data_IF_444667109284
#
_entry.id   IF_444667109284
#
_cell.length_a   1.000
_cell.length_b   1.000
_cell.length_c   1.000
_cell.angle_alpha   90.00
_cell.angle_beta   90.00
_cell.angle_gamma   90.00
#
_symmetry.space_group_name_H-M   'P 1'
#
loop_
_entity.id
_entity.type
_entity.pdbx_description
1 polymer ?
#
# COMPACT_ATOMS: atom_id res chain seq x y z
N UNK A 1 4.31 3.60 7.62
CA UNK A 1 4.37 4.17 8.79
C UNK A 1 3.36 4.00 10.50
N UNK A 2 1.82 3.79 10.03
CA UNK A 2 1.02 3.84 11.16
C UNK A 2 0.93 2.52 11.95
N UNK A 3 1.67 1.73 11.53
CA UNK A 3 1.97 0.31 12.40
C UNK A 3 2.80 0.49 13.47
N UNK A 4 4.09 1.04 13.06
CA UNK A 4 5.36 1.07 14.01
C UNK A 4 4.42 2.59 14.93
N UNK A 5 4.07 3.40 14.50
CA UNK A 5 3.56 4.24 15.73
C UNK A 5 2.91 3.77 16.62
N UNK A 6 2.02 2.84 16.37
CA UNK A 6 0.84 2.14 17.30
C UNK A 6 1.43 1.83 18.17
N UNK A 7 2.82 0.48 17.62
CA UNK A 7 3.09 -0.35 18.65
C UNK A 7 3.99 0.40 19.77
N UNK A 8 4.83 1.49 19.14
CA UNK A 8 5.35 2.23 19.94
C UNK A 8 4.84 3.04 21.32
N UNK A 9 3.59 3.29 21.04
CA UNK A 9 2.53 3.29 21.80
C UNK A 9 2.04 2.90 22.71
N UNK A 10 1.87 1.35 21.95
CA UNK A 10 1.41 0.20 22.82
C UNK A 10 2.37 -0.02 24.35
N UNK A 11 3.69 -0.30 23.53
CA UNK A 11 4.84 -0.24 24.34
C UNK A 11 4.95 0.76 25.47
N UNK A 12 4.87 2.14 24.96
CA UNK A 12 4.99 3.10 26.28
C UNK A 12 3.80 2.94 27.21
N UNK A 13 2.18 2.48 27.17
CA UNK A 13 1.76 2.49 27.87
C UNK A 13 1.99 1.12 28.57
N UNK A 14 1.75 0.09 28.00
CA UNK A 14 2.48 -1.14 28.69
C UNK A 14 3.41 -1.25 29.71
N UNK A 15 4.67 -0.08 29.45
CA UNK A 15 5.60 0.52 30.15
C UNK A 15 5.16 1.29 31.91
N UNK A 16 4.08 2.04 31.26
CA UNK A 16 2.87 2.97 32.58
C UNK A 16 2.41 2.36 33.30
N UNK A 17 1.26 1.19 32.57
CA UNK A 17 0.83 0.70 33.35
C UNK A 17 1.20 -0.77 34.13
N UNK A 18 2.51 -0.68 33.96
CA UNK A 18 3.41 -1.49 34.85
C UNK A 18 4.22 -0.43 36.22
N UNK A 19 4.35 0.43 35.75
CA UNK A 19 4.80 1.18 36.60
C UNK A 19 6.30 1.14 36.42
N UNK A 20 7.15 1.24 35.30
CA UNK A 20 7.94 1.21 35.13
C UNK A 20 9.03 2.07 34.95
N UNK A 21 9.77 2.45 36.26
CA UNK A 21 10.31 3.74 36.27
C UNK A 21 12.35 3.47 35.85
N UNK A 22 12.51 4.03 34.60
CA UNK A 22 14.10 4.63 34.27
C UNK A 22 13.81 4.07 32.85
N UNK A 23 15.29 3.45 32.08
CA UNK A 23 15.32 3.53 31.05
C UNK A 23 15.04 2.28 29.99
N UNK A 24 15.14 2.30 28.59
CA UNK A 24 14.39 0.80 27.78
C UNK A 24 15.41 0.00 28.33
N UNK A 25 14.80 -1.50 28.43
CA UNK A 25 15.73 -2.91 28.93
C UNK A 25 15.11 -3.70 27.86
N UNK A 26 16.05 -4.98 27.76
CA UNK A 26 16.06 -5.87 27.18
C UNK A 26 14.96 -6.44 27.80
N UNK A 27 14.38 -6.98 29.06
CA UNK A 27 13.58 -7.25 30.16
C UNK A 27 12.17 -6.75 29.36
N UNK A 28 11.93 -6.10 29.83
CA UNK A 28 10.16 -5.09 29.86
C UNK A 28 10.17 -4.85 28.32
N UNK A 29 11.04 -4.97 26.92
CA UNK A 29 10.60 -4.63 25.87
C UNK A 29 10.34 -6.68 25.28
N UNK A 30 11.15 -7.29 25.76
CA UNK A 30 10.40 -9.17 25.61
C UNK A 30 9.61 -9.18 26.46
N UNK A 31 9.42 -8.26 27.53
CA UNK A 31 7.87 -9.02 28.41
C UNK A 31 6.55 -8.48 27.12
N UNK A 32 6.62 -7.34 26.88
CA UNK A 32 5.63 -6.38 26.18
C UNK A 32 5.28 -7.16 24.72
N UNK A 33 6.77 -7.45 24.03
CA UNK A 33 6.29 -8.18 23.02
C UNK A 33 5.33 -9.52 22.91
N UNK A 34 5.65 -9.69 23.62
CA UNK A 34 5.04 -11.10 24.51
C UNK A 34 3.31 -10.45 24.39
N UNK A 35 2.85 -9.92 25.33
CA UNK A 35 2.05 -8.88 25.96
C UNK A 35 1.14 -8.25 24.66
N UNK A 36 -0.24 -8.64 24.96
CA UNK A 36 -1.43 -8.25 24.27
C UNK A 36 -0.71 -8.55 22.59
N UNK A 37 0.06 -9.19 22.34
CA UNK A 37 -0.13 -9.77 21.23
C UNK A 37 -1.20 -10.26 20.46
N UNK A 38 -1.77 -9.73 19.20
CA UNK A 38 -2.47 -10.08 18.49
C UNK A 38 -2.80 -12.06 18.15
N UNK A 39 -1.66 -12.10 17.83
CA UNK A 39 -0.92 -13.68 17.83
C UNK A 39 -0.19 -14.52 18.94
N UNK A 40 -0.63 -15.07 19.39
CA UNK A 40 0.77 -15.87 20.53
C UNK A 40 1.79 -16.78 19.92
N UNK A 41 2.59 -16.16 18.71
CA UNK A 41 3.55 -16.56 18.24
C UNK A 41 4.90 -15.92 18.00
N UNK A 42 6.10 -17.12 18.05
CA UNK A 42 7.27 -16.29 18.14
C UNK A 42 7.47 -15.37 16.61
N UNK A 43 6.79 -15.63 15.89
CA UNK A 43 6.93 -14.76 14.53
C UNK A 43 6.41 -13.11 15.00
N UNK A 44 4.83 -13.03 15.18
CA UNK A 44 4.44 -11.82 16.02
C UNK A 44 5.39 -11.17 16.65
N UNK A 45 5.86 -11.84 18.06
CA UNK A 45 6.45 -11.30 19.19
C UNK A 45 7.87 -10.82 18.25
N UNK A 46 8.75 -11.58 17.49
CA UNK A 46 9.70 -10.80 16.79
C UNK A 46 9.32 -9.92 15.83
N UNK A 47 8.53 -9.70 15.21
CA UNK A 47 8.13 -8.32 14.78
C UNK A 47 7.60 -7.48 15.47
N UNK A 48 6.96 -7.37 16.67
CA UNK A 48 6.96 -6.34 17.55
C UNK A 48 8.22 -6.28 18.19
N UNK A 49 8.87 -6.80 18.27
CA UNK A 49 10.36 -6.05 18.84
C UNK A 49 10.98 -5.31 17.48
N UNK A 50 11.06 -5.95 16.66
CA UNK A 50 12.13 -5.46 15.85
C UNK A 50 11.27 -3.74 15.42
N UNK A 51 10.24 -3.44 15.95
CA UNK A 51 9.66 -2.10 15.25
C UNK A 51 10.28 -1.13 16.50
N UNK A 52 10.63 -1.81 17.70
CA UNK A 52 10.88 -0.84 18.81
C UNK A 52 12.89 -0.80 18.31
N UNK A 53 13.15 -1.65 17.64
CA UNK A 53 14.77 -1.31 17.88
C UNK A 53 15.02 -0.03 17.18
N UNK A 54 14.37 0.70 15.97
CA UNK A 54 14.84 2.16 15.78
C UNK A 54 15.08 3.15 17.45
N UNK A 55 13.55 2.90 18.02
CA UNK A 55 13.15 3.67 19.09
C UNK A 55 14.84 3.31 19.81
N UNK A 56 14.50 2.26 20.29
CA UNK A 56 15.65 1.72 21.56
C UNK A 56 17.10 2.62 21.01
N UNK A 57 17.39 1.78 19.77
CA UNK A 57 18.77 3.21 18.87
C UNK A 57 19.03 4.54 19.29
N UNK A 58 17.71 5.24 19.01
CA UNK A 58 17.65 6.95 19.70
C UNK A 58 18.15 6.90 21.15
N UNK A 59 17.21 6.16 21.84
CA UNK A 59 17.06 6.39 23.26
C UNK A 59 18.71 5.72 24.04
N UNK A 60 19.22 4.59 23.17
CA UNK A 60 20.41 4.31 23.60
C UNK A 60 21.58 5.27 23.45
N UNK A 61 21.47 6.42 22.80
CA UNK A 61 22.34 7.62 22.21
C UNK A 61 22.03 8.64 22.72
N UNK A 62 20.61 8.71 23.48
CA UNK A 62 20.19 10.06 24.62
C UNK A 62 20.49 9.66 25.70
N UNK A 63 19.93 8.35 25.88
CA UNK A 63 20.25 7.99 27.48
C UNK A 63 21.09 6.51 27.48
N UNK A 64 22.51 6.86 27.61
CA UNK A 64 23.57 6.04 27.69
C UNK A 64 23.10 4.82 28.85
N UNK A 65 22.72 4.44 29.56
CA UNK A 65 21.82 3.32 30.50
C UNK A 65 20.53 2.12 29.72
N UNK A 66 20.37 2.84 28.22
CA UNK A 66 19.43 2.41 27.91
C UNK A 66 20.01 1.23 26.65
N UNK A 67 18.79 -0.48 27.11
CA UNK A 67 20.31 -1.58 26.57
C UNK A 67 18.68 -2.07 25.79
N UNK A 68 18.81 -2.89 24.64
CA UNK A 68 18.26 -3.72 24.03
C UNK A 68 18.55 -4.80 23.45
N UNK A 69 17.84 -5.71 23.02
CA UNK A 69 18.38 -7.38 22.48
C UNK A 69 19.17 -7.36 21.66
N UNK A 70 20.48 -7.55 21.33
CA UNK A 70 21.50 -7.46 20.40
C UNK A 70 20.61 -8.72 19.11
N UNK A 71 20.41 -9.69 19.33
CA UNK A 71 19.58 -10.57 18.03
C UNK A 71 18.27 -10.60 18.78
N UNK A 72 17.43 -11.02 17.74
CA UNK A 72 15.73 -11.16 18.43
C UNK A 72 15.63 -12.26 18.50
N UNK A 73 15.38 -12.95 20.05
CA UNK A 73 15.28 -13.74 20.32
C UNK A 73 14.41 -14.93 19.69
N UNK A 74 13.18 -14.21 19.39
CA UNK A 74 12.05 -15.04 18.76
C UNK A 74 11.89 -14.96 17.47
N UNK A 75 13.64 -15.05 16.64
CA UNK A 75 13.74 -15.42 15.41
C UNK A 75 13.34 -14.48 14.30
N UNK A 76 13.00 -15.09 13.48
CA UNK A 76 13.15 -13.85 12.15
C UNK A 76 11.72 -13.36 11.71
N UNK A 77 12.18 -12.52 11.68
CA UNK A 77 11.42 -11.42 11.44
C UNK A 77 10.29 -10.88 10.17
N UNK A 78 11.08 -11.40 8.66
CA UNK A 78 10.54 -11.31 7.69
C UNK A 78 10.47 -12.92 7.55
N UNK A 79 9.33 -12.69 7.02
CA UNK A 79 8.98 -14.36 6.08
C UNK A 79 8.49 -13.91 4.34
N UNK A 80 9.84 -13.81 3.27
CA UNK A 80 9.71 -13.48 2.18
C UNK A 80 8.39 -14.71 1.82
N UNK A 81 7.07 -14.34 1.45
CA UNK A 81 6.23 -14.68 0.59
C UNK A 81 6.81 -14.64 -0.51
N UNK A 82 6.85 -15.84 -1.30
CA UNK A 82 7.08 -15.65 -2.77
C UNK A 82 5.79 -14.96 -3.94
N UNK A 83 6.11 -13.89 -4.70
CA UNK A 83 5.14 -13.13 -5.22
C UNK A 83 4.62 -14.61 -6.01
N UNK A 84 3.55 -14.22 -5.59
CA UNK A 84 2.40 -15.32 -6.92
C UNK A 84 2.68 -14.31 -8.34
N UNK A 85 3.08 -15.45 -9.41
CA UNK A 85 3.50 -14.60 -10.61
C UNK A 85 1.99 -14.83 -11.52
N UNK A 86 1.24 -13.96 -11.55
CA UNK A 86 -0.12 -14.89 -12.03
C UNK A 86 -0.06 -15.02 -13.70
N UNK A 87 -0.28 -16.13 -14.11
CA UNK A 87 -0.76 -16.55 -16.01
C UNK A 87 -1.89 -15.65 -16.44
N UNK A 88 -1.55 -15.51 -17.68
CA UNK A 88 -2.54 -15.08 -18.41
C UNK A 88 -3.90 -15.40 -18.39
N UNK A 89 -4.28 -16.37 -18.12
CA UNK A 89 -5.38 -17.16 -17.67
C UNK A 89 -6.41 -16.70 -16.56
N UNK A 90 -5.15 -16.58 -15.31
CA UNK A 90 -5.82 -16.03 -14.11
C UNK A 90 -5.83 -14.55 -14.40
N UNK A 91 -5.41 -13.51 -15.06
CA UNK A 91 -5.25 -12.50 -15.09
C UNK A 91 -6.41 -12.01 -16.09
N UNK A 92 -7.05 -13.08 -16.82
CA UNK A 92 -7.82 -12.99 -17.63
C UNK A 92 -9.24 -13.40 -17.23
N UNK A 93 -9.19 -13.98 -15.80
CA UNK A 93 -10.16 -14.48 -15.39
C UNK A 93 -10.93 -13.15 -13.83
N UNK A 94 -9.30 -12.73 -13.73
CA UNK A 94 -9.17 -11.47 -12.27
C UNK A 94 -9.94 -10.54 -13.65
N UNK A 95 -10.04 -9.98 -14.82
CA UNK A 95 -10.43 -8.86 -15.42
C UNK A 95 -12.12 -8.99 -15.71
N UNK A 96 -12.21 -10.79 -16.20
CA UNK A 96 -13.55 -10.75 -16.44
C UNK A 96 -14.54 -10.54 -15.20
N UNK A 97 -14.09 -11.27 -13.56
CA UNK A 97 -14.94 -10.87 -12.59
C UNK A 97 -15.27 -9.57 -12.26
N UNK A 98 -13.85 -8.90 -12.85
CA UNK A 98 -13.51 -7.34 -12.01
C UNK A 98 -15.19 -6.23 -12.91
N UNK A 99 -15.78 -7.12 -14.14
CA UNK A 99 -17.16 -6.26 -14.72
C UNK A 99 -18.05 -6.96 -14.04
N UNK A 100 -18.27 -7.74 -13.18
CA UNK A 100 -19.46 -8.49 -12.16
C UNK A 100 -19.12 -7.59 -11.20
N UNK A 101 -18.06 -6.37 -10.66
CA UNK A 101 -18.37 -5.68 -9.31
C UNK A 101 -18.74 -4.32 -9.29
N UNK A 102 -20.50 -4.60 -9.33
CA UNK A 102 -21.43 -3.50 -8.60
C UNK A 102 -20.76 -2.22 -7.89
N UNK A 103 -20.78 -1.34 -9.26
CA UNK A 103 -20.61 -0.12 -8.83
C UNK A 103 -21.89 1.18 -8.77
N UNK A 104 -21.95 1.72 -8.40
CA UNK A 104 -22.83 3.09 -8.19
C UNK A 104 -23.35 3.66 -9.24
N UNK A 105 -22.22 3.65 -9.94
CA UNK A 105 -22.61 4.90 -11.38
C UNK A 105 -22.02 3.73 -12.64
N UNK A 106 -22.65 3.91 -13.55
CA UNK A 106 -22.25 3.48 -15.24
C UNK A 106 -21.13 2.55 -15.59
N UNK A 107 -20.37 3.67 -15.25
CA UNK A 107 -19.40 4.44 -15.49
C UNK A 107 -18.41 3.20 -14.50
N UNK A 108 -18.49 2.75 -13.75
CA UNK A 108 -17.99 2.05 -12.37
C UNK A 108 -17.89 0.59 -12.56
N UNK A 109 -18.90 0.01 -13.54
CA UNK A 109 -18.70 -1.32 -13.94
C UNK A 109 -17.53 -1.54 -14.91
N UNK A 110 -17.26 -0.69 -15.66
CA UNK A 110 -15.83 -0.49 -16.63
C UNK A 110 -14.41 -0.18 -15.94
N UNK A 111 -14.44 0.75 -15.14
CA UNK A 111 -13.47 1.00 -14.01
C UNK A 111 -12.71 0.18 -13.63
N UNK A 112 -13.41 -0.91 -13.08
CA UNK A 112 -12.30 -2.50 -12.66
C UNK A 112 -11.45 -2.79 -13.79
N UNK A 113 -12.31 -3.52 -14.29
CA UNK A 113 -11.59 -3.70 -15.57
C UNK A 113 -10.52 -3.10 -16.28
N UNK A 114 -11.01 -2.12 -16.76
CA UNK A 114 -9.50 -0.89 -17.35
C UNK A 114 -8.52 -0.62 -15.88
N UNK A 115 -8.96 -0.63 -14.65
CA UNK A 115 -7.67 -0.68 -14.12
C UNK A 115 -6.63 -1.76 -13.88
N UNK A 116 -7.58 -2.66 -13.41
CA UNK A 116 -6.81 -4.07 -13.42
C UNK A 116 -6.09 -4.27 -14.80
N UNK A 117 -6.46 -4.20 -15.81
CA UNK A 117 -6.00 -4.64 -16.98
C UNK A 117 -4.83 -3.73 -17.17
N UNK A 118 -4.83 -2.62 -16.69
CA UNK A 118 -3.97 -1.53 -16.72
C UNK A 118 -3.02 -1.84 -16.08
N UNK A 119 -2.43 -2.28 -15.26
CA UNK A 119 -1.85 -2.41 -14.11
C UNK A 119 -1.24 -4.28 -14.81
N UNK A 120 -1.79 -5.09 -15.17
CA UNK A 120 -1.40 -6.16 -15.55
C UNK A 120 -0.97 -5.71 -17.02
N UNK A 121 -1.37 -4.89 -17.91
CA UNK A 121 -0.51 -4.70 -18.93
C UNK A 121 0.97 -3.88 -18.76
N UNK A 122 1.17 -3.06 -17.68
CA UNK A 122 2.13 -1.90 -17.54
C UNK A 122 2.97 -2.17 -16.42
N UNK A 123 2.75 -3.17 -15.52
CA UNK A 123 3.07 -3.18 -14.49
C UNK A 123 3.56 -2.01 -13.82
N UNK A 124 2.56 -1.05 -13.88
CA UNK A 124 2.35 0.38 -12.49
C UNK A 124 2.19 0.11 -11.16
N UNK A 125 2.47 0.66 -10.27
CA UNK A 125 2.13 0.26 -9.07
C UNK A 125 1.02 0.76 -8.74
N UNK A 126 0.06 0.12 -7.99
CA UNK A 126 -1.63 0.43 -7.86
C UNK A 126 -1.45 2.24 -7.46
N UNK A 127 -0.43 2.98 -6.37
CA UNK A 127 -0.56 4.17 -6.04
C UNK A 127 0.15 4.94 -7.53
N UNK A 128 0.74 4.81 -8.28
CA UNK A 128 0.76 5.23 -9.61
C UNK A 128 -0.26 5.49 -10.32
N UNK A 129 -0.89 4.01 -10.62
CA UNK A 129 -2.17 4.10 -11.54
C UNK A 129 -3.43 4.64 -10.69
N UNK A 130 -3.50 5.29 -9.43
CA UNK A 130 -5.03 5.39 -9.27
C UNK A 130 -4.24 7.03 -8.75
N UNK A 131 -3.06 7.64 -8.80
CA UNK A 131 -2.74 9.00 -9.13
C UNK A 131 -2.89 9.67 -10.87
N UNK A 132 -3.27 8.77 -11.96
CA UNK A 132 -3.06 9.41 -13.14
C UNK A 132 -4.02 10.25 -12.71
N UNK A 133 -3.77 11.68 -13.99
CA UNK A 133 -5.08 12.21 -14.28
C UNK A 133 -4.90 12.17 -15.90
N UNK A 134 -6.44 12.73 -16.42
CA UNK A 134 -6.34 12.44 -17.52
C UNK A 134 -5.67 13.19 -18.90
N UNK A 135 -4.69 14.54 -18.33
CA UNK A 135 -3.67 14.90 -19.03
C UNK A 135 -2.61 14.13 -19.08
N UNK A 136 -2.46 12.95 -18.00
CA UNK A 136 -1.64 12.28 -18.07
C UNK A 136 -1.45 10.91 -19.09
N UNK A 137 -2.47 10.45 -19.84
CA UNK A 137 -2.63 9.65 -20.86
C UNK A 137 -2.79 10.23 -22.09
N UNK A 138 -1.85 9.98 -23.03
CA UNK A 138 -1.24 10.42 -24.27
C UNK A 138 -2.06 9.43 -25.25
N UNK A 139 -3.15 8.63 -25.27
CA UNK A 139 -3.47 7.53 -26.10
C UNK A 139 -3.25 7.38 -27.15
N UNK A 140 -2.99 8.66 -27.87
CA UNK A 140 -2.67 9.06 -29.51
C UNK A 140 -1.16 7.96 -29.89
N UNK A 141 0.10 8.89 -28.77
CA UNK A 141 0.85 8.47 -28.87
C UNK A 141 1.16 6.80 -28.29
N UNK A 142 0.22 5.99 -27.54
CA UNK A 142 -0.11 5.29 -26.68
C UNK A 142 0.77 4.91 -25.46
N UNK A 143 0.85 5.87 -24.88
CA UNK A 143 1.48 6.14 -23.97
C UNK A 143 1.03 7.29 -22.28
N UNK A 144 1.52 6.41 -21.24
CA UNK A 144 1.11 7.02 -19.87
C UNK A 144 2.13 8.14 -19.50
N UNK A 145 2.36 9.26 -19.12
CA UNK A 145 3.18 9.99 -18.39
C UNK A 145 3.05 9.23 -16.43
N UNK A 146 3.74 9.05 -16.38
CA UNK A 146 3.98 8.33 -14.88
C UNK A 146 4.53 9.36 -14.02
N UNK A 147 3.53 10.52 -12.87
CA UNK A 147 4.30 11.24 -12.43
C UNK A 147 4.62 11.16 -10.57
N UNK A 148 5.73 11.71 -10.31
CA UNK A 148 5.96 11.37 -9.05
C UNK A 148 6.14 10.10 -8.36
N UNK A 149 6.77 9.11 -9.06
CA UNK A 149 7.44 8.25 -9.04
C UNK A 149 8.30 8.14 -7.88
N UNK A 150 8.70 7.40 -6.77
CA UNK A 150 9.63 7.30 -6.27
C UNK A 150 11.22 8.30 -6.38
N UNK A 151 11.33 9.51 -5.38
CA UNK A 151 12.49 10.53 -5.77
C UNK A 151 11.88 11.53 -6.96
N UNK A 152 11.16 11.63 -7.08
CA UNK A 152 10.37 12.96 -7.76
C UNK A 152 10.62 12.44 -8.92
N UNK A 153 11.15 11.21 -9.60
CA UNK A 153 11.17 10.90 -11.22
C UNK A 153 9.74 10.64 -12.27
N UNK A 154 10.19 11.26 -13.12
CA UNK A 154 8.71 11.31 -14.09
C UNK A 154 9.88 9.89 -15.20
N UNK A 155 8.84 9.11 -15.69
CA UNK A 155 8.95 8.37 -16.66
C UNK A 155 7.35 7.90 -17.40
N UNK A 156 7.74 7.59 -19.21
CA UNK A 156 6.78 7.43 -20.18
C UNK A 156 6.51 5.78 -19.65
N UNK A 157 5.63 5.32 -20.07
CA UNK A 157 5.28 3.78 -20.18
C UNK A 157 4.46 3.52 -21.33
N UNK A 158 4.79 3.02 -22.25
CA UNK A 158 4.01 2.53 -23.86
C UNK A 158 2.81 1.61 -23.39
N UNK A 159 1.41 1.61 -24.18
CA UNK A 159 0.34 1.00 -23.99
C UNK A 159 0.22 0.01 -25.04
N UNK A 160 0.13 -1.13 -24.82
CA UNK A 160 -0.13 -2.11 -26.07
C UNK A 160 -2.09 -1.08 -26.50
N UNK A 161 -1.77 -1.35 -28.07
CA UNK A 161 -3.00 -1.14 -28.72
C UNK A 161 -4.31 -1.66 -28.12
N UNK A 162 -4.42 -2.80 -27.30
CA UNK A 162 -5.78 -3.57 -26.54
C UNK A 162 -5.74 -2.69 -25.50
N UNK A 163 -4.78 -2.53 -24.86
CA UNK A 163 -4.96 -1.39 -23.51
C UNK A 163 -5.47 -0.02 -24.05
N UNK A 164 -5.05 0.36 -24.75
CA UNK A 164 -5.61 1.72 -25.66
C UNK A 164 -7.07 1.73 -25.24
N UNK A 165 -7.49 0.73 -26.60
CA UNK A 165 -8.75 0.37 -27.13
C UNK A 165 -9.65 0.51 -25.65
N UNK A 166 -9.15 -0.78 -24.55
CA UNK A 166 -9.91 -0.57 -23.33
C UNK A 166 -9.94 0.37 -22.37
N UNK A 167 -9.16 1.21 -22.44
CA UNK A 167 -8.54 2.63 -21.69
C UNK A 167 -10.05 3.76 -22.73
N UNK A 168 -9.82 3.88 -23.76
CA UNK A 168 -10.86 5.05 -24.42
C UNK A 168 -11.95 4.37 -24.06
N UNK A 169 -12.38 2.96 -24.54
CA UNK A 169 -14.34 2.83 -23.62
C UNK A 169 -14.39 3.05 -22.30
N UNK A 170 -13.37 2.90 -21.62
CA UNK A 170 -13.31 3.30 -20.01
C UNK A 170 -13.95 4.97 -19.89
N UNK A 171 -12.42 5.44 -20.53
CA UNK A 171 -12.98 7.27 -20.22
C UNK A 171 -13.95 7.47 -21.51
N UNK A 172 -14.90 6.98 -21.91
CA UNK A 172 -16.02 7.09 -22.92
C UNK A 172 -17.54 7.66 -22.19
N UNK A 173 -17.67 6.40 -21.21
CA UNK A 173 -17.87 6.27 -19.93
C UNK A 173 -17.69 7.27 -18.63
N UNK A 174 -16.83 7.34 -18.44
CA UNK A 174 -16.39 8.05 -17.46
C UNK A 174 -16.77 9.58 -17.70
N UNK A 175 -16.43 10.11 -19.07
CA UNK A 175 -16.31 11.55 -19.21
C UNK A 175 -17.81 11.63 -19.70
N UNK A 176 -18.95 11.02 -19.87
CA UNK A 176 -20.06 11.11 -19.84
C UNK A 176 -20.98 11.41 -18.47
N UNK A 177 -20.16 10.78 -17.46
CA UNK A 177 -21.19 11.14 -16.28
C UNK A 177 -20.27 12.02 -15.40
N UNK A 178 -18.66 12.09 -14.99
CA UNK A 178 -17.49 12.81 -14.40
C UNK A 178 -17.47 14.11 -15.47
N UNK A 179 -16.35 15.01 -14.94
CA UNK A 179 -15.98 16.09 -15.36
C UNK A 179 -14.46 15.14 -16.03
N UNK A 180 -14.19 15.83 -17.02
CA UNK A 180 -12.84 16.16 -17.85
C UNK A 180 -11.99 16.77 -18.07
N UNK A 181 -11.17 17.60 -17.01
CA UNK A 181 -10.67 18.57 -16.94
C UNK A 181 -9.09 17.82 -17.21
N UNK A 182 -8.26 18.13 -17.44
CA UNK A 182 -6.72 17.72 -17.81
C UNK A 182 -6.63 17.08 -16.40
N UNK A 183 -6.66 17.63 -15.12
CA UNK A 183 -6.44 17.69 -14.00
C UNK A 183 -7.22 16.63 -13.58
N UNK A 184 -8.33 15.97 -13.76
CA UNK A 184 -8.84 15.20 -13.26
C UNK A 184 -8.04 14.16 -13.02
N UNK A 185 -8.82 12.88 -11.91
CA UNK A 185 -8.33 11.71 -12.02
C UNK A 185 -8.93 10.96 -12.64
N UNK A 186 -7.75 9.76 -13.25
CA UNK A 186 -8.72 8.95 -14.39
C UNK A 186 -9.47 7.75 -13.46
N UNK A 187 -9.01 7.17 -12.43
CA UNK A 187 -9.60 6.67 -11.52
C UNK A 187 -10.52 7.39 -10.21
N UNK A 188 -12.11 7.16 -10.29
CA UNK A 188 -12.66 7.83 -9.29
C UNK A 188 -13.58 7.08 -8.09
N UNK A 189 -13.39 7.65 -7.33
CA UNK A 189 -14.78 7.11 -6.05
C UNK A 189 -15.72 7.37 -6.56
N UNK A 190 -16.76 6.78 -6.82
CA UNK A 190 -18.23 7.75 -7.78
C UNK A 190 -19.02 8.21 -7.03
N UNK A 191 -18.89 8.02 -5.38
CA UNK A 191 -19.30 8.32 -4.34
C UNK A 191 -18.82 9.95 -3.93
N UNK A 192 -17.80 10.33 -3.76
CA UNK A 192 -17.06 11.71 -3.56
C UNK A 192 -16.82 12.61 -4.91
N UNK A 193 -17.00 11.84 -5.87
CA UNK A 193 -16.24 12.62 -7.36
C UNK A 193 -14.44 12.48 -6.89
N UNK A 194 -13.64 12.11 -6.20
CA UNK A 194 -12.44 12.51 -6.07
C UNK A 194 -11.59 11.03 -6.03
N UNK A 195 -10.07 11.39 -6.81
CA UNK A 195 -9.26 10.49 -6.73
C UNK A 195 -9.47 8.91 -6.06
N UNK A 196 -9.71 7.77 -6.87
CA UNK A 196 -9.92 6.21 -6.00
C UNK A 196 -8.53 5.90 -5.01
N UNK A 197 -9.41 5.81 -3.70
CA UNK A 197 -7.86 6.18 -2.58
C UNK A 197 -7.77 4.00 -2.27
N UNK A 198 -6.41 4.13 -2.40
CA UNK A 198 -6.39 2.68 -1.56
C UNK A 198 -6.31 2.49 -0.27
N UNK A 199 -7.52 1.98 0.16
CA UNK A 199 -7.13 1.72 1.76
C UNK A 199 -6.37 0.51 1.76
N UNK A 200 -5.18 1.02 2.97
CA UNK A 200 -4.45 -0.10 3.45
C UNK A 200 -5.36 -0.69 4.40
N UNK A 201 -5.97 -1.89 4.34
CA UNK A 201 -6.42 -2.47 5.58
C UNK A 201 -5.37 -2.82 6.37
#
# INVERSE_FOLDING_TARGET
MKTAGRQIISFARYADDRGHEGTLSPDIALRWAKANATIADPFTWAKRLEVLRPFATFLAAEYGETTFPATNPFGRTKRRLAPHIFTIEEITAIIAEAHHIRRVQAAGTLMMPALVGLLAATGLRISEALSLQLRDLDLEAAQILVREAKYGRQRLVALHPTSVAALENFLDRRNAIFPSSPTDPVFLSELSGKMLTYMNA
#
